data_IF_475394707805
#
_entry.id   IF_475394707805
#
_cell.length_a   1.000
_cell.length_b   1.000
_cell.length_c   1.000
_cell.angle_alpha   90.00
_cell.angle_beta   90.00
_cell.angle_gamma   90.00
#
_symmetry.space_group_name_H-M   'P 1'
#
loop_
_entity.id
_entity.type
_entity.pdbx_description
1 polymer ?
#
# COMPACT_ATOMS: atom_id res chain seq x y z
N UNK A 1 61.09 -28.88 -34.96
CA UNK A 1 62.45 -27.67 -34.44
C UNK A 1 62.05 -26.65 -33.68
N UNK A 2 61.65 -27.30 -32.36
CA UNK A 2 62.92 -26.91 -31.37
C UNK A 2 62.65 -25.75 -30.87
N UNK A 3 62.47 -25.33 -29.07
CA UNK A 3 63.19 -25.16 -28.10
C UNK A 3 63.55 -23.28 -27.52
N UNK A 4 63.02 -23.19 -26.67
CA UNK A 4 63.44 -22.08 -25.35
C UNK A 4 63.80 -20.93 -25.45
N UNK A 5 62.83 -20.36 -24.53
CA UNK A 5 62.77 -19.42 -23.28
C UNK A 5 64.10 -18.57 -22.79
N UNK A 6 63.87 -17.65 -22.34
CA UNK A 6 64.23 -17.05 -21.26
C UNK A 6 63.48 -15.49 -21.16
N UNK A 7 62.97 -15.44 -20.34
CA UNK A 7 62.80 -14.96 -18.94
C UNK A 7 63.45 -13.05 -18.70
N UNK A 8 62.53 -12.67 -18.33
CA UNK A 8 62.94 -11.53 -17.00
C UNK A 8 62.05 -11.18 -16.63
N UNK A 9 61.59 -11.03 -14.93
CA UNK A 9 60.84 -10.55 -13.70
C UNK A 9 59.84 -8.72 -14.10
N UNK A 10 58.83 -8.40 -13.55
CA UNK A 10 58.75 -7.80 -12.03
C UNK A 10 57.29 -7.91 -11.78
N UNK A 11 56.99 -8.11 -10.99
CA UNK A 11 55.57 -8.08 -9.83
C UNK A 11 55.76 -6.98 -9.30
N UNK A 12 54.30 -5.77 -10.12
CA UNK A 12 54.14 -4.95 -9.19
C UNK A 12 52.76 -4.76 -8.46
N UNK A 13 52.96 -5.50 -7.19
CA UNK A 13 52.26 -5.33 -5.98
C UNK A 13 51.72 -4.02 -5.70
N UNK A 14 49.93 -3.75 -6.07
CA UNK A 14 49.82 -2.19 -5.60
C UNK A 14 48.52 -2.64 -4.48
N UNK A 15 49.05 -2.38 -3.31
CA UNK A 15 48.19 -2.18 -2.36
C UNK A 15 47.75 -1.02 -2.13
N UNK A 16 46.19 -1.51 -1.98
CA UNK A 16 45.49 -0.15 -1.87
C UNK A 16 44.81 -0.37 -0.57
N UNK A 17 45.13 0.43 0.39
CA UNK A 17 44.70 0.66 1.61
C UNK A 17 43.78 1.68 1.90
N UNK A 18 42.50 0.79 2.74
CA UNK A 18 41.33 1.81 3.54
C UNK A 18 41.38 2.86 3.43
N UNK A 19 39.80 3.09 3.03
CA UNK A 19 39.08 3.66 4.53
C UNK A 19 37.58 2.97 4.07
N UNK A 20 37.63 1.99 5.67
CA UNK A 20 36.29 2.23 6.17
C UNK A 20 35.11 3.09 6.34
N UNK A 21 34.31 3.42 6.34
CA UNK A 21 33.76 4.19 6.71
C UNK A 21 32.01 4.10 6.11
N UNK A 22 31.47 3.32 6.50
CA UNK A 22 30.07 3.01 6.22
C UNK A 22 29.03 3.76 7.08
N UNK A 23 28.61 4.81 6.35
CA UNK A 23 27.85 5.69 7.58
C UNK A 23 26.93 4.49 8.48
N UNK A 24 26.69 4.68 9.91
CA UNK A 24 26.57 4.25 10.45
C UNK A 24 24.47 3.66 10.12
N UNK A 25 24.41 2.68 9.73
CA UNK A 25 23.16 2.34 9.39
C UNK A 25 22.29 2.74 10.69
N UNK A 26 21.66 3.51 10.63
CA UNK A 26 20.74 4.10 11.74
C UNK A 26 19.69 2.55 11.81
N UNK A 27 19.57 2.39 12.60
CA UNK A 27 18.61 1.23 13.69
C UNK A 27 17.70 2.71 13.98
N UNK A 28 16.44 2.69 13.47
CA UNK A 28 15.69 3.47 14.07
C UNK A 28 15.23 3.30 15.57
N UNK A 29 15.94 3.80 16.47
CA UNK A 29 15.47 3.99 17.87
C UNK A 29 14.51 2.48 18.19
N UNK A 30 14.74 1.43 18.65
CA UNK A 30 14.14 0.48 19.42
C UNK A 30 13.71 1.00 20.49
N UNK A 31 12.04 1.13 20.65
CA UNK A 31 11.35 1.06 21.40
C UNK A 31 11.45 1.78 22.95
N UNK A 32 10.66 3.04 22.47
CA UNK A 32 10.48 3.91 23.61
C UNK A 32 9.18 4.53 24.07
N UNK A 33 7.92 3.51 23.47
CA UNK A 33 6.49 3.78 23.52
C UNK A 33 5.67 2.66 24.57
N UNK A 34 5.92 0.94 23.77
CA UNK A 34 5.69 0.14 24.51
C UNK A 34 5.59 -0.31 25.53
N UNK A 35 4.66 -0.08 26.21
CA UNK A 35 4.59 -0.16 27.93
C UNK A 35 4.93 -2.20 28.59
N UNK A 36 5.34 -2.03 29.30
CA UNK A 36 6.20 -3.45 29.82
C UNK A 36 4.65 -4.91 29.42
N UNK A 37 3.98 -4.07 29.72
CA UNK A 37 2.81 -5.56 29.45
C UNK A 37 2.23 -5.76 28.38
N UNK A 38 2.49 -5.04 27.21
CA UNK A 38 2.33 -4.78 25.78
C UNK A 38 3.19 -5.84 25.17
N UNK A 39 4.67 -5.53 25.45
CA UNK A 39 5.47 -6.72 25.28
C UNK A 39 5.70 -7.98 25.91
N UNK A 40 4.77 -8.33 26.78
CA UNK A 40 5.01 -9.42 27.61
C UNK A 40 3.76 -10.18 26.48
N UNK A 41 2.86 -9.80 25.62
CA UNK A 41 1.81 -10.24 25.08
C UNK A 41 1.88 -10.64 23.62
N UNK A 42 3.04 -11.05 23.37
CA UNK A 42 4.26 -10.51 21.96
C UNK A 42 4.38 -11.81 21.60
N UNK A 43 3.47 -13.02 20.82
CA UNK A 43 3.94 -14.06 20.20
C UNK A 43 5.33 -14.11 19.89
N UNK A 44 5.87 -15.41 20.26
CA UNK A 44 7.38 -15.45 19.60
C UNK A 44 7.15 -15.27 17.82
N UNK A 45 8.24 -14.71 17.23
CA UNK A 45 8.10 -15.61 15.57
C UNK A 45 8.22 -16.68 15.58
N UNK A 46 7.70 -16.95 14.42
CA UNK A 46 7.40 -18.58 13.86
C UNK A 46 6.71 -19.64 14.77
N UNK A 47 6.13 -18.86 15.45
CA UNK A 47 4.58 -19.93 16.00
C UNK A 47 3.59 -19.56 15.67
N UNK A 48 2.51 -20.83 15.70
CA UNK A 48 1.29 -20.77 15.56
C UNK A 48 0.24 -19.89 16.53
N UNK A 49 0.95 -19.25 17.43
CA UNK A 49 0.49 -18.28 18.23
C UNK A 49 0.70 -16.65 17.44
N UNK A 50 1.38 -16.57 16.91
CA UNK A 50 2.24 -15.43 16.23
C UNK A 50 1.26 -15.86 14.87
N UNK A 51 1.42 -16.84 14.31
CA UNK A 51 0.02 -16.89 12.80
C UNK A 51 -1.30 -16.73 13.30
N UNK A 52 -1.70 -17.03 14.17
CA UNK A 52 -3.52 -16.60 14.20
C UNK A 52 -3.37 -15.31 14.91
N UNK A 53 -2.47 -14.70 15.51
CA UNK A 53 -2.22 -13.53 15.89
C UNK A 53 -2.62 -12.09 14.74
N UNK A 54 -1.11 -13.05 13.51
CA UNK A 54 -0.61 -11.71 12.70
C UNK A 54 -2.28 -11.65 12.17
N UNK A 55 -3.05 -13.12 11.59
CA UNK A 55 -3.98 -13.09 10.62
C UNK A 55 -5.12 -12.06 11.64
N UNK A 56 -5.70 -12.39 12.40
CA UNK A 56 -6.86 -11.35 13.28
C UNK A 56 -5.83 -9.88 13.14
N UNK A 57 -4.93 -9.64 13.47
CA UNK A 57 -4.16 -7.72 13.18
C UNK A 57 -4.62 -7.69 11.53
N UNK A 58 -3.84 -8.43 10.52
CA UNK A 58 -3.71 -8.36 9.46
C UNK A 58 -5.72 -7.83 8.94
N UNK A 59 -6.68 -8.77 9.01
CA UNK A 59 -7.68 -8.66 8.78
C UNK A 59 -8.64 -7.16 9.31
N UNK A 60 -8.49 -7.37 10.44
CA UNK A 60 -8.88 -5.25 10.90
C UNK A 60 -8.20 -4.12 9.65
N UNK A 61 -6.71 -4.31 9.62
CA UNK A 61 -6.00 -3.55 9.32
C UNK A 61 -6.07 -3.47 7.71
N UNK A 62 -6.67 -4.79 7.04
CA UNK A 62 -7.11 -4.78 6.21
C UNK A 62 -8.61 -4.16 5.76
N UNK A 63 -9.59 -4.46 6.65
CA UNK A 63 -10.91 -4.14 6.64
C UNK A 63 -10.85 -1.97 6.39
N UNK A 64 -9.68 -1.43 7.52
CA UNK A 64 -9.86 -0.18 7.33
C UNK A 64 -8.95 0.53 6.06
N UNK A 65 -7.86 -0.33 5.72
CA UNK A 65 -7.60 0.17 3.90
C UNK A 65 -8.59 -0.13 3.00
N UNK A 66 -9.81 -1.01 3.01
CA UNK A 66 -10.84 -0.74 2.20
C UNK A 66 -12.14 -0.33 2.10
N UNK A 67 -12.17 -0.32 3.64
CA UNK A 67 -13.73 0.82 3.81
C UNK A 67 -12.92 2.21 3.42
N UNK A 68 -12.03 2.29 2.82
CA UNK A 68 -11.55 4.35 2.42
C UNK A 68 -12.27 4.40 1.59
N UNK A 69 -12.42 3.32 0.36
CA UNK A 69 -12.92 3.87 -0.91
C UNK A 69 -14.44 2.59 -1.35
N UNK A 70 -15.12 2.29 0.11
CA UNK A 70 -16.43 1.26 -0.33
C UNK A 70 -17.43 1.78 -1.22
N UNK A 71 -17.93 1.25 -2.06
CA UNK A 71 -18.97 1.32 -2.54
C UNK A 71 -20.02 0.48 -2.64
N UNK A 72 -21.18 0.74 -3.16
CA UNK A 72 -22.27 0.17 -3.49
C UNK A 72 -23.09 -0.09 -4.77
N UNK A 73 -23.96 -1.03 -5.08
CA UNK A 73 -24.51 -1.10 -6.60
C UNK A 73 -25.91 -1.50 -6.19
N UNK A 74 -26.53 -0.62 -5.96
CA UNK A 74 -28.01 -0.66 -5.19
C UNK A 74 -28.67 -1.53 -6.52
N UNK A 75 -28.11 -1.95 -7.70
CA UNK A 75 -29.04 -2.28 -8.87
C UNK A 75 -28.45 -3.89 -9.02
N UNK A 76 -27.27 -4.20 -8.34
CA UNK A 76 -26.90 -5.18 -8.51
C UNK A 76 -27.68 -6.83 -7.84
N UNK A 77 -28.47 -6.27 -6.64
CA UNK A 77 -29.44 -6.75 -5.90
C UNK A 77 -30.97 -6.70 -7.03
N UNK A 78 -31.01 -6.02 -7.77
CA UNK A 78 -32.03 -6.04 -8.30
C UNK A 78 -32.54 -6.94 -9.74
N UNK A 79 -33.14 -7.37 -9.53
CA UNK A 79 -33.68 -8.97 -10.79
C UNK A 79 -33.68 -8.02 -11.66
N UNK A 80 -32.80 -8.13 -13.22
CA UNK A 80 -33.31 -7.36 -14.10
C UNK A 80 -32.80 -5.58 -14.94
N UNK A 81 -32.04 -4.92 -13.19
CA UNK A 81 -31.60 -3.66 -13.64
C UNK A 81 -30.46 -3.69 -13.93
N UNK A 82 -30.21 -2.69 -14.98
CA UNK A 82 -29.27 -2.33 -15.56
C UNK A 82 -28.22 -1.72 -14.55
N UNK A 83 -27.23 -2.28 -14.23
CA UNK A 83 -26.15 -1.84 -13.74
C UNK A 83 -25.59 -0.16 -14.53
N UNK A 84 -25.35 0.92 -14.01
CA UNK A 84 -24.93 2.01 -14.78
C UNK A 84 -23.47 1.66 -15.18
N UNK A 85 -22.69 2.11 -16.17
CA UNK A 85 -21.25 1.85 -17.10
C UNK A 85 -20.60 3.22 -17.05
N UNK A 86 -19.27 2.73 -16.87
CA UNK A 86 -18.82 3.98 -17.53
C UNK A 86 -18.37 4.00 -18.97
N UNK A 87 -17.78 4.99 -19.45
CA UNK A 87 -17.73 5.38 -20.65
C UNK A 87 -16.30 4.12 -21.27
N UNK A 88 -15.62 3.84 -20.50
CA UNK A 88 -14.64 2.59 -20.41
C UNK A 88 -15.24 0.99 -20.21
N UNK A 89 -17.09 0.78 -20.04
CA UNK A 89 -17.84 -0.35 -19.50
C UNK A 89 -17.46 -0.93 -18.24
N UNK A 90 -16.91 0.13 -17.20
CA UNK A 90 -16.62 -0.22 -15.72
C UNK A 90 -17.78 -0.07 -15.09
N UNK A 91 -18.81 -1.00 -14.43
CA UNK A 91 -19.76 -0.90 -13.77
C UNK A 91 -19.50 0.28 -12.66
N UNK A 92 -19.79 1.38 -12.64
CA UNK A 92 -20.78 2.26 -11.88
C UNK A 92 -21.24 2.02 -10.51
N UNK A 93 -20.73 2.58 -9.27
CA UNK A 93 -21.08 2.51 -8.36
C UNK A 93 -21.79 3.59 -7.26
N UNK A 94 -21.91 3.70 -6.45
CA UNK A 94 -22.35 4.74 -5.65
C UNK A 94 -21.42 4.70 -4.51
N UNK A 95 -20.70 5.64 -4.33
CA UNK A 95 -20.00 5.71 -2.59
C UNK A 95 -19.64 7.08 -2.27
N UNK A 96 -19.43 7.57 -0.94
CA UNK A 96 -19.46 8.70 0.04
C UNK A 96 -18.25 9.00 0.51
N UNK A 97 -17.18 8.30 0.23
CA UNK A 97 -15.71 8.87 0.47
C UNK A 97 -15.33 10.15 0.10
N UNK A 98 -14.38 10.88 0.30
CA UNK A 98 -13.89 12.11 0.03
C UNK A 98 -13.21 11.89 -1.31
N UNK A 99 -12.14 10.36 -1.77
CA UNK A 99 -11.66 10.18 -2.65
C UNK A 99 -13.01 10.23 -3.96
N UNK A 100 -14.10 9.93 -3.77
CA UNK A 100 -15.38 10.24 -5.01
C UNK A 100 -15.85 11.86 -4.91
N UNK A 101 -15.82 12.48 -3.83
CA UNK A 101 -16.23 13.84 -3.50
C UNK A 101 -15.28 14.79 -4.26
N UNK A 102 -14.33 14.84 -3.51
CA UNK A 102 -13.26 15.69 -3.37
C UNK A 102 -12.37 15.26 -4.17
N UNK A 103 -12.36 13.87 -5.01
CA UNK A 103 -11.26 13.76 -6.38
C UNK A 103 -11.59 13.99 -7.44
N UNK A 104 -13.12 13.48 -7.22
CA UNK A 104 -13.88 12.83 -8.48
C UNK A 104 -13.24 11.66 -9.01
N UNK A 105 -12.78 10.61 -8.43
CA UNK A 105 -12.77 9.68 -8.73
C UNK A 105 -14.37 8.76 -8.49
N UNK A 106 -14.17 7.68 -9.75
CA UNK A 106 -15.79 6.78 -10.34
C UNK A 106 -15.58 5.98 -9.26
N UNK A 107 -16.92 5.84 -8.22
CA UNK A 107 -16.99 4.24 -7.57
C UNK A 107 -17.32 3.20 -8.47
N UNK A 108 -16.00 2.90 -8.46
CA UNK A 108 -15.64 1.32 -9.32
C UNK A 108 -14.79 0.71 -8.83
N UNK A 109 -14.74 -0.79 -8.80
CA UNK A 109 -14.22 -1.64 -8.42
C UNK A 109 -12.03 -1.48 -8.54
N UNK A 110 -12.24 -0.81 -10.15
CA UNK A 110 -10.74 -0.31 -10.30
C UNK A 110 -10.49 0.63 -9.13
N UNK A 111 -11.16 1.60 -8.73
CA UNK A 111 -11.18 2.86 -8.12
C UNK A 111 -10.59 2.47 -6.47
N UNK A 112 -11.44 1.17 -5.89
CA UNK A 112 -11.97 0.92 -4.36
C UNK A 112 -10.22 0.02 -4.51
N UNK A 113 -9.49 -0.62 -5.64
CA UNK A 113 -8.61 -1.64 -5.41
C UNK A 113 -7.83 -1.04 -4.99
N UNK A 114 -7.33 0.14 -6.48
CA UNK A 114 -6.85 0.99 -6.56
C UNK A 114 -6.59 1.94 -4.90
N UNK A 115 -7.58 2.31 -4.35
CA UNK A 115 -7.10 3.29 -3.59
C UNK A 115 -7.06 2.49 -2.10
N UNK A 116 -7.67 0.82 -2.12
CA UNK A 116 -6.89 -0.06 -1.15
C UNK A 116 -5.70 -0.40 -0.81
N UNK A 117 -4.95 -0.77 -2.51
CA UNK A 117 -3.39 -0.73 -2.37
C UNK A 117 -2.36 0.45 -2.12
N UNK A 118 -2.98 1.58 -2.42
CA UNK A 118 -2.65 2.58 -1.81
C UNK A 118 -2.17 2.32 -0.32
N UNK A 119 -3.38 2.22 0.42
CA UNK A 119 -3.35 2.00 1.80
C UNK A 119 -2.63 1.19 2.44
N UNK A 120 -2.83 -0.55 2.10
CA UNK A 120 -1.83 -1.42 2.06
C UNK A 120 -0.89 -1.56 1.83
N UNK A 121 -0.08 -0.30 0.67
CA UNK A 121 1.17 -0.06 0.70
C UNK A 121 2.11 0.79 1.74
N UNK A 122 0.81 1.70 2.27
CA UNK A 122 1.64 2.80 3.30
C UNK A 122 1.71 1.28 4.93
N UNK A 123 1.06 0.32 4.94
CA UNK A 123 1.27 -0.59 5.70
C UNK A 123 2.58 -1.43 5.83
N UNK A 124 2.31 -1.90 4.63
CA UNK A 124 3.49 -2.55 3.90
C UNK A 124 4.68 -1.77 4.56
N UNK A 125 4.86 -0.58 4.39
CA UNK A 125 6.40 0.29 4.28
C UNK A 125 6.42 0.27 5.60
N UNK A 126 5.77 -0.20 6.96
CA UNK A 126 5.72 -0.22 8.34
C UNK A 126 6.01 -1.41 8.70
N UNK A 127 5.15 -2.00 8.07
CA UNK A 127 5.25 -3.46 8.52
C UNK A 127 6.79 -4.39 7.97
N UNK A 128 7.52 -3.56 7.17
CA UNK A 128 9.09 -3.75 6.84
C UNK A 128 10.18 -3.40 7.71
N UNK A 129 9.26 -2.54 8.86
CA UNK A 129 9.81 -1.99 9.95
C UNK A 129 10.28 -3.37 11.04
N UNK A 130 9.64 -4.47 10.97
CA UNK A 130 9.00 -5.53 12.27
C UNK A 130 10.88 -6.11 12.32
N UNK A 131 11.03 -6.52 13.30
CA UNK A 131 12.55 -6.98 14.00
C UNK A 131 12.54 -8.50 13.03
N UNK A 132 11.74 -9.55 13.09
CA UNK A 132 11.97 -10.01 12.39
C UNK A 132 11.07 -10.48 10.47
N UNK A 133 12.30 -10.84 9.96
CA UNK A 133 12.06 -11.21 8.37
C UNK A 133 10.38 -11.87 8.18
N UNK A 134 10.58 -12.76 9.05
CA UNK A 134 9.47 -13.88 9.06
C UNK A 134 8.27 -13.34 9.06
N UNK A 135 8.32 -12.30 10.27
CA UNK A 135 7.03 -11.85 10.58
C UNK A 135 6.40 -10.82 9.64
N UNK A 136 7.37 -10.27 9.02
CA UNK A 136 7.13 -9.38 7.91
C UNK A 136 6.48 -9.90 6.52
N UNK A 137 6.70 -11.33 6.41
CA UNK A 137 6.65 -12.28 5.36
C UNK A 137 5.44 -12.80 5.71
N UNK A 138 4.80 -13.23 6.52
CA UNK A 138 3.57 -13.64 7.37
C UNK A 138 2.35 -12.55 7.00
N UNK A 139 2.75 -11.25 7.97
CA UNK A 139 1.83 -10.06 7.64
C UNK A 139 1.43 -10.16 6.64
N UNK A 140 2.56 -9.47 5.64
CA UNK A 140 2.40 -9.19 4.23
C UNK A 140 1.52 -10.00 3.09
N UNK A 141 1.59 -11.42 3.61
CA UNK A 141 1.20 -12.89 2.98
C UNK A 141 -0.74 -12.53 3.25
N UNK A 142 -1.07 -12.28 4.95
CA UNK A 142 -2.21 -12.31 5.37
C UNK A 142 -2.98 -10.88 5.21
N UNK A 143 -2.23 -10.11 4.25
CA UNK A 143 -2.95 -8.38 4.36
C UNK A 143 -3.30 -9.17 2.73
N UNK A 144 -2.04 -9.62 2.16
CA UNK A 144 -3.34 -9.63 1.01
C UNK A 144 -4.11 -10.76 0.88
N UNK A 145 -3.97 -11.84 1.13
CA UNK A 145 -4.95 -12.91 1.34
C UNK A 145 -6.17 -12.42 1.53
N UNK A 146 -6.49 -11.17 2.84
CA UNK A 146 -7.43 -10.76 2.92
C UNK A 146 -8.24 -9.55 1.72
N UNK A 147 -7.34 -9.10 0.95
CA UNK A 147 -7.39 -8.44 -0.03
C UNK A 147 -8.36 -9.40 -1.24
N UNK A 148 -7.68 -9.95 -1.39
CA UNK A 148 -7.74 -11.32 -2.48
C UNK A 148 -9.51 -11.95 -2.30
N UNK A 149 -9.60 -12.28 -1.07
CA UNK A 149 -10.90 -12.52 -0.61
C UNK A 149 -12.03 -11.44 -1.15
N UNK A 150 -11.89 -10.54 -0.45
CA UNK A 150 -12.63 -9.27 -0.69
C UNK A 150 -13.08 -8.62 -2.00
N UNK A 151 -11.78 -8.96 -2.57
CA UNK A 151 -11.72 -8.73 -4.17
C UNK A 151 -13.13 -9.67 -5.13
N UNK A 152 -12.62 -10.86 -4.62
CA UNK A 152 -13.37 -12.18 -5.18
C UNK A 152 -14.71 -11.95 -4.78
N UNK A 153 -15.07 -11.71 -3.53
CA UNK A 153 -16.41 -11.09 -2.84
C UNK A 153 -17.46 -9.91 -3.67
N UNK A 154 -16.73 -8.96 -3.98
CA UNK A 154 -17.24 -8.15 -4.89
C UNK A 154 -17.46 -8.42 -5.93
N UNK A 155 -16.65 -9.03 -7.17
CA UNK A 155 -16.77 -9.38 -8.24
C UNK A 155 -17.79 -10.25 -8.31
N UNK A 156 -18.19 -11.34 -7.14
CA UNK A 156 -19.28 -12.22 -7.08
C UNK A 156 -20.43 -11.20 -7.24
N UNK A 157 -20.73 -10.75 -5.83
CA UNK A 157 -21.78 -10.30 -5.28
C UNK A 157 -22.17 -8.85 -5.83
N UNK A 158 -21.40 -7.60 -6.32
CA UNK A 158 -21.42 -6.63 -6.75
C UNK A 158 -21.49 -6.56 -8.39
N UNK A 159 -20.63 -7.15 -9.12
CA UNK A 159 -20.27 -7.12 -10.36
C UNK A 159 -21.16 -8.93 -10.99
N UNK A 160 -21.31 -9.56 -10.35
CA UNK A 160 -21.97 -10.96 -11.12
C UNK A 160 -21.36 -11.32 -11.54
N UNK A 161 -19.86 -11.50 -11.56
CA UNK A 161 -18.71 -12.22 -12.06
C UNK A 161 -19.13 -14.01 -11.45
N UNK A 162 -19.74 -14.87 -11.62
CA UNK A 162 -20.11 -15.57 -10.95
C UNK A 162 -19.05 -17.01 -11.40
N UNK A 163 -18.00 -16.71 -12.54
CA UNK A 163 -17.48 -17.77 -12.54
C UNK A 163 -16.01 -17.71 -12.51
N UNK A 164 -16.14 -18.58 -11.57
CA UNK A 164 -14.42 -18.91 -10.89
C UNK A 164 -13.53 -18.54 -11.55
N UNK A 165 -13.18 -19.47 -12.75
CA UNK A 165 -12.20 -18.96 -13.59
C UNK A 165 -11.75 -17.83 -14.31
N UNK A 166 -13.02 -16.93 -14.31
CA UNK A 166 -12.37 -16.01 -14.68
C UNK A 166 -12.23 -14.72 -13.42
N UNK A 167 -12.63 -15.11 -12.18
CA UNK A 167 -12.49 -14.61 -11.09
C UNK A 167 -11.02 -14.50 -10.88
N UNK A 168 -10.75 -15.61 -10.84
CA UNK A 168 -8.85 -16.25 -10.56
C UNK A 168 -8.24 -15.70 -11.96
N UNK A 169 -8.60 -15.20 -12.80
CA UNK A 169 -7.64 -14.63 -13.78
C UNK A 169 -7.83 -13.41 -13.54
N UNK A 170 -8.60 -12.45 -13.02
CA UNK A 170 -8.62 -11.39 -12.31
C UNK A 170 -7.74 -11.35 -10.70
N UNK A 171 -8.08 -11.89 -10.45
CA UNK A 171 -7.14 -11.81 -8.69
C UNK A 171 -5.59 -12.22 -9.50
N UNK A 172 -5.02 -12.77 -10.28
CA UNK A 172 -3.63 -13.27 -10.67
C UNK A 172 -3.33 -11.44 -11.36
N UNK A 173 -4.49 -11.13 -12.13
CA UNK A 173 -3.79 -9.82 -12.69
C UNK A 173 -3.91 -9.06 -11.76
N UNK A 174 -4.82 -8.54 -10.61
CA UNK A 174 -4.62 -7.96 -9.51
C UNK A 174 -3.21 -8.45 -8.45
N UNK A 175 -2.84 -9.11 -8.54
CA UNK A 175 -1.53 -9.59 -7.80
C UNK A 175 -0.56 -9.51 -8.62
N UNK A 176 -0.23 -8.96 -9.57
CA UNK A 176 0.82 -8.50 -10.98
C UNK A 176 0.80 -6.67 -10.35
N UNK A 177 -0.79 -6.39 -10.55
CA UNK A 177 -0.55 -4.65 -10.17
C UNK A 177 -0.20 -4.46 -8.93
N UNK A 178 -0.36 -5.20 -8.12
CA UNK A 178 -0.30 -5.15 -6.17
C UNK A 178 1.38 -4.96 -6.27
N UNK A 179 2.28 -6.21 -7.16
CA UNK A 179 3.44 -6.04 -7.23
C UNK A 179 4.72 -4.64 -7.69
N UNK A 180 3.31 -3.96 -8.81
CA UNK A 180 3.98 -2.61 -9.63
C UNK A 180 3.64 -1.92 -8.70
N UNK A 181 2.47 -1.32 -7.75
CA UNK A 181 2.48 -0.24 -6.82
C UNK A 181 3.59 -0.45 -6.14
N UNK A 182 3.47 -1.54 -5.42
CA UNK A 182 4.85 -1.93 -4.15
C UNK A 182 6.34 -0.79 -5.03
N UNK A 183 6.85 -1.44 -6.13
CA UNK A 183 8.05 -0.87 -6.88
C UNK A 183 7.99 0.45 -7.26
N UNK A 184 6.50 1.19 -7.52
CA UNK A 184 6.32 1.93 -7.81
C UNK A 184 6.36 3.41 -6.60
N UNK A 185 5.96 2.95 -5.40
CA UNK A 185 5.36 4.15 -4.70
C UNK A 185 6.72 3.60 -3.97
N UNK A 186 7.58 2.86 -3.62
CA UNK A 186 8.79 2.68 -3.19
C UNK A 186 9.81 3.40 -4.28
N UNK A 187 9.64 3.76 -5.47
CA UNK A 187 10.64 4.27 -6.33
C UNK A 187 9.97 5.76 -5.87
N UNK A 188 8.78 6.56 -5.69
CA UNK A 188 8.46 7.27 -5.20
C UNK A 188 8.84 7.83 -4.07
N UNK A 189 9.15 7.10 -2.89
CA UNK A 189 9.43 7.46 -1.75
C UNK A 189 11.03 7.97 -1.69
N UNK A 190 11.62 7.52 -1.93
CA UNK A 190 12.97 7.91 -2.45
C UNK A 190 13.12 8.60 -3.39
N UNK A 191 12.45 8.82 -4.20
CA UNK A 191 13.22 9.73 -5.52
C UNK A 191 12.26 11.16 -5.42
N UNK A 192 11.40 11.43 -4.52
CA UNK A 192 10.58 12.37 -4.03
C UNK A 192 9.42 12.37 -4.65
N UNK A 193 8.59 13.89 -4.17
CA UNK A 193 7.09 14.23 -4.47
C UNK A 193 6.79 13.83 -5.98
N UNK A 194 7.51 14.87 -7.12
CA UNK A 194 7.47 14.74 -8.28
C UNK A 194 7.08 12.90 -8.78
N UNK A 195 7.86 12.12 -8.66
CA UNK A 195 8.00 10.91 -8.82
C UNK A 195 7.26 10.01 -8.13
N UNK A 196 6.75 10.28 -6.76
CA UNK A 196 5.72 10.07 -6.29
C UNK A 196 4.08 10.09 -6.75
N UNK A 197 4.10 11.28 -7.12
CA UNK A 197 2.88 12.29 -7.79
C UNK A 197 3.01 11.61 -9.17
N UNK A 198 3.40 10.88 -9.83
CA UNK A 198 3.32 10.38 -11.43
C UNK A 198 2.95 8.91 -10.91
N UNK A 199 3.45 8.32 -9.74
CA UNK A 199 3.04 7.02 -9.58
C UNK A 199 1.63 6.84 -9.15
N UNK A 200 1.23 7.82 -8.43
CA UNK A 200 -0.29 8.20 -7.86
C UNK A 200 -1.24 8.35 -8.88
N UNK A 201 -0.79 9.00 -10.07
CA UNK A 201 -1.92 9.68 -11.37
C UNK A 201 -1.33 8.43 -12.14
N UNK A 202 -0.57 7.71 -12.40
CA UNK A 202 -0.85 6.68 -13.06
C UNK A 202 -1.89 5.63 -12.61
N UNK A 203 -1.88 5.20 -11.12
CA UNK A 203 -2.73 4.22 -10.59
C UNK A 203 -4.12 4.47 -9.95
N UNK A 204 -4.19 6.09 -9.50
CA UNK A 204 -5.39 6.37 -9.48
C UNK A 204 -6.47 6.93 -10.38
N UNK A 205 -5.51 7.48 -11.02
CA UNK A 205 -6.21 8.18 -12.52
C UNK A 205 -5.89 7.91 -13.96
N UNK A 206 -5.34 6.02 -13.31
CA UNK A 206 -5.06 5.35 -14.89
C UNK A 206 -4.31 5.76 -15.62
N UNK A 207 -3.21 7.07 -15.50
CA UNK A 207 -2.66 7.69 -16.56
C UNK A 207 -3.52 8.47 -17.09
N UNK A 208 -4.66 8.97 -17.33
CA UNK A 208 -5.31 9.82 -18.16
C UNK A 208 -5.22 11.31 -17.40
N UNK A 209 -5.20 12.32 -18.48
CA UNK A 209 -4.75 13.35 -18.56
C UNK A 209 -6.42 14.13 -18.60
N UNK A 210 -7.60 13.58 -18.55
CA UNK A 210 -8.56 14.03 -18.50
C UNK A 210 -9.23 13.19 -17.28
N UNK A 211 -10.30 14.12 -16.48
CA UNK A 211 -11.28 13.04 -15.44
C UNK A 211 -12.27 12.70 -16.04
N UNK A 212 -13.31 11.87 -15.07
CA UNK A 212 -14.57 11.59 -15.95
C UNK A 212 -15.39 12.56 -16.83
N UNK A 213 -15.44 13.59 -16.01
CA UNK A 213 -16.22 15.04 -16.50
C UNK A 213 -15.39 15.42 -18.06
N UNK A 214 -14.69 14.72 -18.46
CA UNK A 214 -13.64 15.22 -19.83
C UNK A 214 -12.68 16.51 -19.91
N UNK A 215 -12.69 17.49 -18.37
CA UNK A 215 -11.80 18.18 -18.07
C UNK A 215 -10.49 17.68 -17.88
N UNK A 216 -9.43 18.28 -17.92
CA UNK A 216 -8.13 18.07 -17.55
C UNK A 216 -8.04 17.85 -15.96
N UNK A 217 -7.12 16.68 -15.66
CA UNK A 217 -6.73 16.68 -14.16
C UNK A 217 -6.60 17.60 -13.42
N UNK A 218 -7.10 17.39 -12.40
CA UNK A 218 -6.29 18.38 -11.59
C UNK A 218 -5.33 17.68 -10.42
N UNK A 219 -4.14 18.73 -11.08
CA UNK A 219 -2.89 17.87 -10.59
C UNK A 219 -2.84 18.45 -8.89
N UNK A 220 -3.84 19.55 -8.54
CA UNK A 220 -3.90 19.84 -6.90
C UNK A 220 -3.84 18.69 -5.97
N UNK A 221 -5.27 17.92 -6.89
CA UNK A 221 -5.79 16.34 -6.29
C UNK A 221 -4.46 15.61 -6.19
N UNK A 222 -3.58 15.50 -6.92
CA UNK A 222 -3.07 14.29 -7.38
C UNK A 222 -1.75 14.77 -5.96
N UNK A 223 -1.51 15.97 -6.02
CA UNK A 223 -0.57 16.81 -4.42
C UNK A 223 -1.11 16.53 -3.21
N UNK A 224 -2.43 16.61 -3.25
CA UNK A 224 -3.11 16.06 -2.42
C UNK A 224 -2.88 14.85 -1.89
N UNK A 225 -3.27 13.70 -3.13
CA UNK A 225 -3.19 12.36 -2.18
C UNK A 225 -1.21 11.63 -1.47
N UNK A 226 -0.56 12.76 -2.58
CA UNK A 226 1.05 12.80 -1.95
C UNK A 226 1.33 13.43 -0.45
N UNK A 227 0.43 14.47 -0.29
CA UNK A 227 0.62 15.19 0.89
C UNK A 227 0.06 14.06 1.86
N UNK A 228 -1.21 13.21 1.23
CA UNK A 228 -1.90 12.45 2.75
C UNK A 228 -0.77 10.85 2.43
N UNK A 229 -0.12 10.54 1.80
CA UNK A 229 0.72 9.25 1.99
C UNK A 229 1.85 9.86 3.06
N UNK A 230 2.34 11.04 2.93
CA UNK A 230 3.73 11.62 3.33
C UNK A 230 3.30 11.28 4.82
N UNK A 231 2.15 12.35 5.34
CA UNK A 231 1.32 12.46 6.22
C UNK A 231 1.03 10.86 6.91
N UNK A 232 0.48 10.23 6.64
CA UNK A 232 0.12 8.89 7.00
C UNK A 232 1.64 7.93 7.28
N UNK A 233 2.17 8.03 6.16
CA UNK A 233 3.82 7.16 6.89
C UNK A 233 4.20 7.60 7.68
N UNK A 234 4.37 9.13 7.91
CA UNK A 234 4.86 9.95 9.04
C UNK A 234 4.34 9.46 10.32
N UNK A 235 2.91 9.10 10.40
CA UNK A 235 2.42 9.18 11.25
C UNK A 235 2.04 7.24 11.98
N UNK A 236 2.27 6.68 10.79
CA UNK A 236 2.81 5.12 11.24
C UNK A 236 3.90 4.90 11.82
N UNK A 237 5.03 5.61 11.13
CA UNK A 237 6.35 5.51 11.81
C UNK A 237 6.71 6.08 13.12
N UNK A 238 5.36 6.78 13.86
CA UNK A 238 5.58 7.33 15.07
C UNK A 238 5.02 6.02 15.85
N UNK A 239 4.43 5.13 15.60
CA UNK A 239 3.62 4.31 16.23
C UNK A 239 4.71 2.85 16.53
N UNK A 240 4.63 2.09 17.70
CA UNK A 240 5.18 1.39 17.93
C UNK A 240 4.57 -0.20 17.37
N UNK A 241 4.98 -1.36 17.18
CA UNK A 241 4.43 -2.43 16.98
C UNK A 241 3.32 -2.60 18.08
N UNK A 242 3.53 -2.51 19.56
CA UNK A 242 2.63 -2.67 20.38
C UNK A 242 1.54 -1.67 20.33
N UNK A 243 1.92 -0.61 19.64
CA UNK A 243 0.31 0.36 19.44
C UNK A 243 -0.42 -0.18 18.33
N UNK A 244 0.20 -0.72 17.11
CA UNK A 244 -0.34 -1.17 16.24
C UNK A 244 -1.17 -2.48 16.37
N UNK A 245 -0.33 -2.95 17.78
CA UNK A 245 -1.25 -3.96 18.42
C UNK A 245 -2.06 -3.76 18.94
N UNK A 246 -2.28 -2.63 19.77
CA UNK A 246 -2.93 -2.12 20.57
C UNK A 246 -4.48 -1.18 19.84
N UNK A 247 -4.05 -0.64 19.02
CA UNK A 247 -5.00 0.10 18.07
C UNK A 247 -6.26 -0.42 17.49
N UNK A 248 -5.97 -1.90 17.76
CA UNK A 248 -6.36 -2.87 17.09
C UNK A 248 -7.70 -3.54 18.35
N UNK A 249 -7.02 -3.78 19.82
CA UNK A 249 -7.86 -3.28 20.65
C UNK A 249 -8.59 -2.35 21.28
N UNK A 250 -8.74 -1.52 21.07
CA UNK A 250 -8.75 0.01 21.56
C UNK A 250 -9.97 0.43 21.07
N UNK A 251 -10.58 -0.93 19.80
CA UNK A 251 -11.92 -0.18 19.22
C UNK A 251 -11.09 0.66 18.11
N UNK A 252 -12.24 -0.11 16.99
CA UNK A 252 -11.78 0.56 15.39
C UNK A 252 -11.40 1.95 15.16
N UNK A 253 -11.82 2.91 15.98
CA UNK A 253 -11.86 4.24 15.62
C UNK A 253 -10.84 5.16 15.53
N UNK A 254 -9.48 4.25 15.88
CA UNK A 254 -8.17 4.79 16.00
C UNK A 254 -7.16 4.34 14.76
N UNK A 255 -7.49 3.39 14.38
CA UNK A 255 -6.93 3.12 12.60
C UNK A 255 -7.53 3.41 11.76
N UNK A 256 -9.36 4.05 11.84
CA UNK A 256 -10.13 4.67 10.91
C UNK A 256 -9.51 6.11 11.26
N UNK A 257 -9.14 6.34 11.75
CA UNK A 257 -8.81 8.01 12.18
C UNK A 257 -7.45 8.49 11.49
N UNK A 258 -6.28 7.26 11.40
CA UNK A 258 -4.97 7.52 10.79
C UNK A 258 -5.68 7.90 9.20
N UNK A 259 -6.25 7.09 8.65
CA UNK A 259 -6.67 7.27 6.80
C UNK A 259 -7.67 7.86 7.20
N UNK A 260 -8.51 8.67 7.96
CA UNK A 260 -9.20 10.42 8.03
C UNK A 260 -8.47 11.12 7.48
N UNK A 261 -9.17 11.37 6.04
CA UNK A 261 -8.58 12.33 5.29
C UNK A 261 -8.65 14.11 6.35
N UNK A 262 -7.77 14.73 6.24
CA UNK A 262 -7.66 15.97 7.01
C UNK A 262 -7.94 16.92 6.19
N UNK A 263 -8.72 17.89 6.15
CA UNK A 263 -8.27 19.60 6.07
C UNK A 263 -6.76 19.99 6.44
N UNK A 264 -6.18 19.59 6.71
CA UNK A 264 -4.47 20.03 6.59
C UNK A 264 -3.76 19.10 5.90
N UNK A 265 -4.03 18.16 5.00
CA UNK A 265 -3.40 17.55 3.33
C UNK A 265 -4.01 18.18 2.68
N UNK A 266 -4.69 19.50 2.53
CA UNK A 266 -4.82 19.97 1.48
C UNK A 266 -4.49 21.74 1.67
N UNK A 267 -4.34 22.00 2.95
CA UNK A 267 -3.58 23.00 3.15
C UNK A 267 -2.14 22.89 3.27
N UNK A 268 -1.48 22.01 3.22
CA UNK A 268 0.14 21.39 3.09
C UNK A 268 0.21 22.02 1.54
N UNK A 269 -0.51 21.60 0.93
CA UNK A 269 -0.57 21.96 -0.45
C UNK A 269 -0.74 23.59 -0.74
N UNK A 270 -1.89 24.10 -0.25
CA UNK A 270 -1.69 25.73 -0.30
C UNK A 270 -0.36 26.41 0.23
N UNK A 271 0.35 26.08 1.09
CA UNK A 271 1.40 26.91 2.22
C UNK A 271 2.75 26.55 1.71
N UNK A 272 2.47 25.74 0.73
CA UNK A 272 3.91 25.13 0.11
C UNK A 272 4.43 26.32 -1.14
N UNK A 273 3.24 27.06 -1.25
CA UNK A 273 3.83 28.68 -2.37
C UNK A 273 4.51 29.45 -1.97
#
# INVERSE_FOLDING_TARGET
MAHNRLSLHSSASFRVARKQGQPPIRFYSQNRGASRLSRALQPRPGTISETYFAYGMTRRLFEACSSQADYSIPQASQKGAEVPKTSAGEDLGVGDSWWYKDLGLLPTFSTWSQVTFLHMYMLTVRLRALPSQESFRTHSRYLFDHFSHSAEERMDVLHGLTNRSIRNKYLKDLFIQWRGILAAYDEGLVKGDAVLGAAVWRNLWKASHTGPDGRDVNWTAVAWVVAYMRRVLFELSQRSEADLAIILRGGDAAIYSLFKYSELDKRTVYTSR
#
